data_IF_584854778425
#
_entry.id   IF_584854778425
#
_cell.length_a   1.000
_cell.length_b   1.000
_cell.length_c   1.000
_cell.angle_alpha   90.00
_cell.angle_beta   90.00
_cell.angle_gamma   90.00
#
_symmetry.space_group_name_H-M   'P 1'
#
loop_
_entity.id
_entity.type
_entity.pdbx_description
1 polymer ?
#
# COMPACT_ATOMS: atom_id res chain seq x y z
N UNK A 1 -14.28 3.92 8.94
CA UNK A 1 -12.92 4.66 8.50
C UNK A 1 -12.86 6.03 7.71
N UNK A 2 -11.79 6.75 7.95
CA UNK A 2 -12.27 7.68 7.39
C UNK A 2 -10.96 7.79 6.03
N UNK A 3 -11.50 8.26 5.21
CA UNK A 3 -10.82 8.14 3.80
C UNK A 3 -10.20 9.96 3.26
N UNK A 4 -9.02 9.93 2.84
CA UNK A 4 -8.55 11.02 2.02
C UNK A 4 -7.49 11.00 1.34
N UNK A 5 -7.88 11.76 0.28
CA UNK A 5 -7.61 11.20 -1.09
C UNK A 5 -6.95 12.60 -1.22
N UNK A 6 -5.61 13.05 -2.43
CA UNK A 6 -6.13 13.82 -3.26
C UNK A 6 -5.80 13.87 -4.48
N UNK A 7 -6.82 14.15 -5.24
CA UNK A 7 -6.78 13.67 -6.91
C UNK A 7 -6.18 14.85 -8.11
N UNK A 8 -5.22 14.43 -8.53
CA UNK A 8 -4.47 14.83 -9.40
C UNK A 8 -4.73 15.10 -10.76
N UNK A 9 -5.47 15.58 -11.88
CA UNK A 9 -6.13 15.35 -12.85
C UNK A 9 -5.01 15.85 -13.89
N UNK A 10 -4.57 15.09 -15.02
CA UNK A 10 -3.42 15.62 -16.02
C UNK A 10 -4.26 15.74 -17.26
N UNK A 11 -3.88 16.26 -18.51
CA UNK A 11 -4.10 16.26 -19.68
C UNK A 11 -2.88 15.79 -20.58
N UNK A 12 -2.52 14.31 -21.19
CA UNK A 12 -1.27 14.92 -22.61
C UNK A 12 -1.39 15.62 -23.82
N UNK A 13 -0.56 16.06 -23.31
CA UNK A 13 0.06 17.11 -24.93
C UNK A 13 -0.10 16.55 -25.98
N UNK A 14 -0.98 16.21 -27.12
CA UNK A 14 -0.54 15.77 -28.31
C UNK A 14 0.89 16.14 -28.90
N UNK A 15 0.95 17.47 -28.67
CA UNK A 15 2.12 17.61 -29.90
C UNK A 15 3.72 17.46 -28.79
N UNK A 16 3.28 17.20 -27.62
CA UNK A 16 4.68 17.49 -26.74
C UNK A 16 4.79 16.19 -26.13
N UNK A 17 3.92 15.38 -26.16
CA UNK A 17 3.41 14.23 -25.22
C UNK A 17 3.85 14.41 -23.26
N UNK A 18 4.06 15.64 -23.43
CA UNK A 18 4.20 16.00 -21.81
C UNK A 18 2.84 16.19 -20.84
N UNK A 19 2.75 15.47 -19.83
CA UNK A 19 1.08 15.61 -18.68
C UNK A 19 1.28 16.74 -18.54
N UNK A 20 0.49 17.32 -18.61
CA UNK A 20 0.07 18.75 -17.77
C UNK A 20 -0.98 18.46 -16.84
N UNK A 21 -0.61 19.38 -15.55
CA UNK A 21 -1.76 18.77 -14.64
C UNK A 21 -2.49 20.33 -15.44
N UNK A 22 -3.79 19.76 -14.81
CA UNK A 22 -4.75 20.82 -15.33
C UNK A 22 -6.19 20.82 -13.92
N UNK A 23 -6.34 19.73 -13.07
CA UNK A 23 -7.19 20.34 -11.87
C UNK A 23 -6.30 19.16 -10.70
N UNK A 24 -6.77 19.95 -9.75
CA UNK A 24 -6.33 19.46 -8.00
C UNK A 24 -7.87 19.68 -7.39
N UNK A 25 -7.97 18.20 -7.02
CA UNK A 25 -9.26 18.07 -5.82
C UNK A 25 -8.88 17.20 -4.54
N UNK A 26 -9.48 16.89 -4.01
CA UNK A 26 -9.75 16.34 -2.93
C UNK A 26 -10.68 15.27 -2.45
N UNK A 27 -10.37 14.50 -2.31
CA UNK A 27 -11.78 13.40 -1.63
C UNK A 27 -11.84 12.94 -0.34
N UNK A 28 -12.69 13.67 0.52
CA UNK A 28 -13.15 12.93 2.18
C UNK A 28 -14.31 11.85 1.81
N UNK A 29 -13.59 10.68 2.57
CA UNK A 29 -14.58 9.98 2.67
C UNK A 29 -15.18 9.07 4.16
N UNK A 30 -16.16 8.30 3.58
CA UNK A 30 -16.29 7.52 5.04
C UNK A 30 -16.47 5.59 4.32
N UNK A 31 -15.90 5.07 5.12
CA UNK A 31 -16.16 3.56 4.54
C UNK A 31 -16.55 2.40 5.52
N UNK A 32 -17.24 1.85 5.95
CA UNK A 32 -17.18 0.61 6.53
C UNK A 32 -16.20 -0.28 6.44
N UNK A 33 -15.39 -0.95 7.12
CA UNK A 33 -14.10 -1.92 6.05
C UNK A 33 -14.36 -3.06 7.56
N UNK A 34 -14.57 -4.29 7.06
CA UNK A 34 -14.26 -5.58 7.37
C UNK A 34 -13.43 -6.45 7.41
N UNK A 35 -12.37 -6.97 7.84
CA UNK A 35 -11.12 -7.34 7.78
C UNK A 35 -11.65 -8.85 8.25
N UNK A 36 -10.57 -10.14 7.47
CA UNK A 36 -10.57 -11.05 7.39
C UNK A 36 -9.14 -11.91 7.36
N UNK A 37 -9.01 -12.48 7.96
CA UNK A 37 -8.30 -14.01 7.80
C UNK A 37 -8.18 -15.27 7.30
N UNK A 38 -7.88 -15.25 6.39
CA UNK A 38 -8.87 -16.88 5.43
C UNK A 38 -8.18 -17.27 4.51
N UNK A 39 -7.68 -18.26 4.53
CA UNK A 39 -6.88 -19.23 3.07
C UNK A 39 -5.19 -18.79 2.96
N UNK A 40 -5.00 -18.45 4.17
CA UNK A 40 -3.49 -18.44 4.18
C UNK A 40 -3.20 -16.52 3.82
N UNK A 41 -4.67 -15.84 3.62
CA UNK A 41 -4.59 -14.28 3.42
C UNK A 41 -5.01 -13.24 4.15
N UNK A 42 -4.48 -12.20 4.59
CA UNK A 42 -5.21 -11.18 4.97
C UNK A 42 -5.83 -10.59 3.95
N UNK A 43 -7.16 -10.65 4.52
CA UNK A 43 -7.86 -9.53 3.23
C UNK A 43 -9.23 -8.94 4.29
N UNK A 44 -10.02 -8.38 3.02
CA UNK A 44 -11.41 -8.09 3.91
C UNK A 44 -12.68 -7.76 2.70
N UNK A 45 -13.74 -6.50 3.30
CA UNK A 45 -14.58 -6.31 2.54
C UNK A 45 -14.75 -4.78 2.94
N UNK A 46 -15.08 -3.98 1.77
CA UNK A 46 -15.26 -2.41 1.83
C UNK A 46 -16.28 -1.87 1.15
N UNK A 47 -17.24 -1.22 2.92
CA UNK A 47 -18.21 -0.38 1.75
C UNK A 47 -17.97 1.07 1.87
N UNK A 48 -17.81 1.62 0.74
CA UNK A 48 -17.53 2.97 0.50
C UNK A 48 -19.36 3.90 1.05
N UNK A 49 -19.41 4.26 1.70
CA UNK A 49 -20.54 5.48 2.61
C UNK A 49 -20.60 6.35 1.87
N UNK A 50 -19.73 7.25 2.12
CA UNK A 50 -20.10 9.23 1.46
C UNK A 50 -18.53 9.13 0.68
N UNK A 51 -18.76 9.60 -0.23
CA UNK A 51 -17.40 10.34 -0.91
C UNK A 51 -18.10 12.03 -1.23
N UNK A 52 -17.28 12.41 -0.70
CA UNK A 52 -17.04 14.05 -1.51
C UNK A 52 -15.90 14.21 -2.00
N UNK A 53 -16.01 15.21 -3.23
CA UNK A 53 -15.28 15.85 -3.84
C UNK A 53 -15.28 17.29 -3.98
N UNK A 54 -13.79 17.78 -3.68
CA UNK A 54 -13.95 19.39 -3.88
C UNK A 54 -12.42 19.46 -4.79
N UNK A 55 -12.78 20.50 -5.45
CA UNK A 55 -11.84 21.24 -6.27
C UNK A 55 -11.17 21.97 -5.74
N UNK A 56 -9.56 21.86 -5.41
CA UNK A 56 -9.32 23.05 -5.14
C UNK A 56 -8.46 24.57 -5.31
N UNK A 57 -8.01 23.49 -7.23
CA UNK A 57 -7.66 24.08 -8.36
C UNK A 57 -8.11 23.77 -9.63
N UNK A 58 -7.70 24.24 -10.47
CA UNK A 58 -8.34 24.09 -12.11
C UNK A 58 -7.39 25.39 -12.86
N UNK A 59 -7.02 24.64 -13.81
CA UNK A 59 -6.29 25.32 -15.00
C UNK A 59 -7.16 25.29 -16.59
N UNK A 60 -8.37 25.11 -16.25
CA UNK A 60 -9.29 25.48 -17.28
C UNK A 60 -10.62 25.67 -16.35
N UNK A 61 -11.71 26.51 -17.03
CA UNK A 61 -13.33 26.88 -16.83
C UNK A 61 -13.73 25.94 -16.27
N UNK A 62 -13.94 25.84 -15.01
CA UNK A 62 -15.09 24.65 -14.91
C UNK A 62 -15.72 24.80 -13.41
N UNK A 63 -17.13 24.93 -13.28
CA UNK A 63 -17.85 24.99 -12.23
C UNK A 63 -17.34 24.13 -11.04
N UNK A 64 -17.01 24.24 -9.53
CA UNK A 64 -17.01 23.41 -8.85
C UNK A 64 -18.08 22.27 -8.18
N UNK A 65 -19.30 22.91 -9.16
CA UNK A 65 -20.10 21.92 -8.84
C UNK A 65 -20.07 20.31 -9.91
N UNK A 66 -19.98 20.99 -11.01
CA UNK A 66 -19.62 19.46 -11.89
C UNK A 66 -18.69 19.10 -11.26
N UNK A 67 -17.61 19.17 -10.42
CA UNK A 67 -16.71 18.24 -9.47
C UNK A 67 -17.34 17.12 -8.90
N UNK A 68 -18.19 18.27 -8.26
CA UNK A 68 -18.81 17.47 -6.61
C UNK A 68 -19.98 16.31 -7.49
N UNK A 69 -20.51 16.45 -8.95
CA UNK A 69 -21.03 15.63 -9.60
C UNK A 69 -20.12 14.45 -9.63
N UNK A 70 -19.08 14.27 -9.80
CA UNK A 70 -18.24 13.10 -10.08
C UNK A 70 -18.38 12.45 -8.40
N UNK A 71 -18.94 12.90 -7.74
CA UNK A 71 -18.72 12.31 -6.29
C UNK A 71 -19.73 10.81 -6.34
N UNK A 72 -20.37 10.70 -6.74
CA UNK A 72 -21.45 9.50 -7.14
C UNK A 72 -21.04 8.67 -8.27
N UNK A 73 -20.51 9.26 -9.54
CA UNK A 73 -19.96 8.26 -10.11
C UNK A 73 -18.31 6.97 -9.59
N UNK A 74 -17.82 8.32 -9.13
CA UNK A 74 -16.37 7.70 -8.01
C UNK A 74 -16.77 6.79 -7.24
N UNK A 75 -17.91 7.21 -6.54
CA UNK A 75 -18.33 6.02 -5.32
C UNK A 75 -18.81 4.51 -6.41
N UNK A 76 -19.50 4.68 -7.71
CA UNK A 76 -20.06 3.81 -8.00
C UNK A 76 -18.68 2.64 -9.16
N UNK A 77 -17.79 3.51 -9.39
CA UNK A 77 -16.71 2.84 -9.84
C UNK A 77 -15.50 2.33 -8.94
N UNK A 78 -15.15 3.35 -8.00
CA UNK A 78 -13.83 3.19 -7.13
C UNK A 78 -14.43 2.05 -5.69
N UNK A 79 -15.40 2.27 -5.78
CA UNK A 79 -16.28 1.35 -4.59
C UNK A 79 -16.03 -0.04 -4.79
N UNK A 80 -16.46 -0.74 -5.40
CA UNK A 80 -16.24 -2.07 -6.49
C UNK A 80 -14.91 -2.36 -6.28
N UNK A 81 -14.26 -1.99 -6.92
CA UNK A 81 -12.51 -2.31 -7.15
C UNK A 81 -11.96 -2.32 -5.66
N UNK A 82 -11.99 -1.01 -5.24
CA UNK A 82 -11.32 -1.19 -4.23
C UNK A 82 -11.98 -2.27 -3.35
N UNK A 83 -13.18 -2.65 -3.29
CA UNK A 83 -13.83 -3.98 -1.97
C UNK A 83 -13.00 -5.52 -2.48
N UNK A 84 -13.16 -5.30 -4.04
CA UNK A 84 -12.43 -6.19 -4.75
C UNK A 84 -11.24 -6.68 -4.63
N UNK A 85 -10.36 -5.70 -4.71
CA UNK A 85 -8.84 -5.91 -4.28
C UNK A 85 -8.51 -6.20 -3.28
N UNK A 86 -9.46 -5.29 -2.25
CA UNK A 86 -9.17 -6.05 -0.66
C UNK A 86 -9.72 -7.38 -0.38
N UNK A 87 -10.85 -8.05 -1.41
CA UNK A 87 -11.16 -9.26 -0.90
C UNK A 87 -10.26 -10.35 -1.51
N UNK A 88 -9.16 -9.62 -2.84
CA UNK A 88 -8.07 -10.63 -2.86
C UNK A 88 -7.09 -11.05 -1.70
N UNK A 89 -7.40 -9.93 -1.12
CA UNK A 89 -6.18 -9.96 0.23
C UNK A 89 -4.82 -10.35 -0.22
N UNK A 90 -3.57 -10.17 1.03
CA UNK A 90 -2.40 -10.01 0.77
C UNK A 90 -2.52 -11.77 1.46
N UNK A 91 -1.45 -12.38 0.94
CA UNK A 91 -0.83 -13.17 2.02
C UNK A 91 -0.02 -12.87 2.87
N UNK A 92 -0.13 -14.39 3.79
CA UNK A 92 0.38 -14.12 5.21
C UNK A 92 1.77 -13.91 5.24
N UNK A 93 3.03 -13.23 6.06
CA UNK A 93 4.05 -13.04 6.09
C UNK A 93 4.87 -14.77 6.06
N UNK A 94 5.49 -14.64 5.67
CA UNK A 94 6.02 -16.48 5.95
C UNK A 94 4.93 -17.69 6.04
N UNK A 95 4.38 -17.58 4.81
CA UNK A 95 3.24 -18.35 4.72
C UNK A 95 4.24 -19.81 4.05
N UNK A 96 5.50 -19.76 3.69
CA UNK A 96 6.35 -20.58 3.38
C UNK A 96 6.42 -21.61 4.35
N UNK A 97 7.03 -21.09 5.59
CA UNK A 97 7.75 -21.08 6.87
C UNK A 97 6.96 -21.53 7.80
N UNK A 98 5.27 -20.73 8.28
CA UNK A 98 4.66 -20.38 8.87
C UNK A 98 3.50 -20.33 8.64
N UNK A 99 2.21 -21.71 8.95
CA UNK A 99 1.40 -21.99 8.82
C UNK A 99 0.15 -21.13 10.03
N UNK A 100 -0.85 -20.26 9.85
CA UNK A 100 -1.52 -19.79 10.02
C UNK A 100 -2.95 -21.14 10.88
N UNK A 101 -3.62 -21.56 12.01
CA UNK A 101 -4.48 -22.39 12.08
C UNK A 101 -5.39 -21.70 12.96
N UNK A 102 -6.80 -21.87 12.47
CA UNK A 102 -7.73 -21.01 12.59
C UNK A 102 -7.69 -19.48 13.27
N UNK A 103 -7.30 -18.30 12.42
CA UNK A 103 -6.84 -16.83 12.53
C UNK A 103 -7.99 -16.07 12.58
N UNK A 104 -8.14 -15.08 14.06
CA UNK A 104 -9.41 -14.78 14.29
C UNK A 104 -9.06 -13.21 14.15
N UNK A 105 -9.35 -12.03 13.31
CA UNK A 105 -9.10 -10.99 13.69
C UNK A 105 -10.21 -10.19 14.75
N UNK A 106 -9.71 -9.44 15.44
CA UNK A 106 -10.56 -8.56 15.89
C UNK A 106 -10.22 -6.69 15.99
N UNK A 107 -10.51 -5.99 15.55
CA UNK A 107 -10.72 -4.52 15.40
C UNK A 107 -10.71 -3.73 16.57
N UNK A 108 -9.51 -3.63 17.05
CA UNK A 108 -9.76 -2.66 18.16
C UNK A 108 -9.06 -0.88 17.95
N UNK A 109 -8.89 -0.22 19.11
CA UNK A 109 -9.30 1.85 18.24
C UNK A 109 -7.56 1.54 18.75
N UNK A 110 -7.15 1.77 17.61
CA UNK A 110 -5.78 1.91 17.41
C UNK A 110 -4.59 0.78 16.58
N UNK A 111 -5.79 -0.16 16.46
CA UNK A 111 -4.69 -1.71 15.64
C UNK A 111 -5.64 -2.57 15.57
N UNK A 112 -5.23 -3.91 15.21
CA UNK A 112 -5.72 -5.18 14.46
C UNK A 112 -5.42 -6.55 15.61
N UNK A 113 -5.86 -7.49 16.23
CA UNK A 113 -5.35 -8.58 16.50
C UNK A 113 -5.91 -9.34 15.81
N UNK A 114 -4.76 -10.45 15.69
CA UNK A 114 -5.26 -11.72 14.91
C UNK A 114 -4.06 -12.75 16.12
N UNK A 115 -5.38 -13.14 16.92
CA UNK A 115 -5.49 -14.28 17.39
C UNK A 115 -5.34 -15.89 16.73
N UNK A 116 -4.33 -16.82 16.77
CA UNK A 116 -3.81 -18.08 16.21
C UNK A 116 -3.31 -19.01 16.66
N UNK A 117 -3.65 -20.02 16.96
CA UNK A 117 -2.89 -20.96 16.65
C UNK A 117 -1.63 -21.23 15.00
N UNK A 118 -0.29 -21.87 15.57
CA UNK A 118 0.81 -21.71 14.09
C UNK A 118 1.06 -22.86 13.97
N UNK A 119 1.59 -23.68 12.89
CA UNK A 119 2.42 -24.72 12.95
C UNK A 119 3.87 -23.92 12.12
N UNK A 120 5.06 -24.57 12.08
CA UNK A 120 5.99 -23.91 11.83
C UNK A 120 6.33 -24.72 10.91
N UNK A 121 7.47 -24.63 9.83
CA UNK A 121 7.93 -25.89 8.64
C UNK A 121 9.62 -25.37 9.27
N UNK A 122 10.22 -25.51 10.24
CA UNK A 122 11.51 -25.22 10.96
C UNK A 122 12.70 -25.79 9.39
N UNK A 123 12.73 -26.67 8.68
CA UNK A 123 13.62 -26.58 7.86
C UNK A 123 13.33 -25.12 6.66
N UNK A 124 12.42 -24.69 6.38
CA UNK A 124 12.03 -23.60 5.79
C UNK A 124 12.69 -22.81 6.34
N UNK A 125 12.31 -22.49 7.51
CA UNK A 125 12.83 -21.35 8.72
C UNK A 125 14.15 -21.32 8.92
N UNK A 126 15.14 -22.34 9.06
CA UNK A 126 16.21 -22.45 9.27
C UNK A 126 16.67 -22.09 7.97
N UNK A 127 16.59 -22.25 6.89
CA UNK A 127 17.04 -21.97 5.11
C UNK A 127 17.32 -20.65 5.48
N UNK A 128 15.70 -19.78 5.27
CA UNK A 128 15.65 -18.42 5.42
C UNK A 128 16.68 -18.03 6.32
N UNK A 129 16.78 -17.96 7.73
CA UNK A 129 17.61 -17.49 8.97
C UNK A 129 19.31 -17.57 8.32
N UNK A 130 19.51 -18.81 7.49
CA UNK A 130 21.13 -18.73 7.06
C UNK A 130 20.79 -17.60 5.94
N UNK A 131 20.25 -17.95 5.01
CA UNK A 131 20.01 -16.35 3.78
C UNK A 131 20.26 -15.33 4.10
N UNK A 132 19.39 -14.56 5.34
CA UNK A 132 19.33 -13.67 6.25
C UNK A 132 20.84 -13.32 7.25
N UNK A 133 21.30 -14.14 7.42
CA UNK A 133 22.49 -14.19 7.93
C UNK A 133 23.87 -14.14 6.78
N UNK A 134 24.01 -14.59 6.01
CA UNK A 134 24.82 -14.29 4.75
C UNK A 134 24.39 -13.50 3.83
N UNK A 135 23.22 -12.75 4.14
CA UNK A 135 23.35 -11.43 3.09
C UNK A 135 23.55 -9.96 4.36
N UNK A 136 23.31 -10.59 5.46
CA UNK A 136 24.09 -9.05 6.63
C UNK A 136 25.54 -9.17 6.45
N UNK A 137 26.03 -9.86 6.27
CA UNK A 137 27.63 -10.34 6.47
C UNK A 137 27.83 -10.24 5.12
N UNK A 138 27.61 -10.54 4.04
CA UNK A 138 28.02 -9.56 2.08
C UNK A 138 27.75 -8.31 2.63
N UNK A 139 26.51 -7.76 3.15
CA UNK A 139 26.40 -6.50 2.82
C UNK A 139 27.33 -5.98 3.90
N UNK A 140 27.58 -6.10 5.24
CA UNK A 140 28.54 -5.56 6.28
C UNK A 140 29.82 -6.05 5.96
N UNK A 141 30.69 -6.34 4.95
CA UNK A 141 31.62 -6.69 4.08
C UNK A 141 31.68 -5.76 2.95
N UNK A 142 31.21 -5.54 2.22
CA UNK A 142 30.73 -4.63 1.27
C UNK A 142 30.95 -3.23 2.07
N UNK A 143 30.52 -3.14 2.96
CA UNK A 143 30.67 -1.30 3.89
C UNK A 143 31.91 -0.77 4.43
N UNK A 144 32.36 -2.50 4.86
CA UNK A 144 34.12 -2.31 4.75
C UNK A 144 35.38 -2.11 3.72
N UNK A 145 34.47 -3.12 2.33
CA UNK A 145 35.49 -2.94 1.12
C UNK A 145 35.23 -1.02 0.47
N UNK A 146 34.15 -0.32 0.84
CA UNK A 146 34.15 0.82 0.17
C UNK A 146 34.50 1.81 0.99
N UNK A 147 34.98 2.17 2.78
CA UNK A 147 35.20 2.62 3.19
C UNK A 147 36.96 1.90 3.47
N UNK A 148 38.27 1.46 2.71
CA UNK A 148 38.86 0.83 2.50
C UNK A 148 39.59 1.65 0.83
N UNK A 149 38.71 1.82 -0.08
CA UNK A 149 38.78 2.51 -1.34
C UNK A 149 38.64 3.95 -1.11
N UNK A 150 38.06 4.53 -0.03
CA UNK A 150 38.27 5.80 0.08
C UNK A 150 39.27 6.18 0.91
N UNK A 151 40.33 5.05 2.25
CA UNK A 151 41.01 5.57 2.47
C UNK A 151 42.39 5.74 1.81
N UNK A 152 42.37 4.46 0.91
CA UNK A 152 42.96 4.84 -0.59
C UNK A 152 44.14 5.38 -1.53
N UNK A 153 42.50 6.58 -1.75
CA UNK A 153 42.06 7.96 -2.48
C UNK A 153 43.02 9.05 -1.77
N UNK A 154 42.99 8.83 -0.21
CA UNK A 154 43.28 9.58 0.11
C UNK A 154 44.65 10.02 0.87
N UNK A 155 45.55 8.95 0.57
CA UNK A 155 46.88 8.55 0.93
C UNK A 155 48.16 8.87 -0.11
N UNK A 156 47.69 8.61 -1.63
CA UNK A 156 48.25 8.72 -2.76
C UNK A 156 48.17 10.07 -3.58
N UNK A 157 47.51 11.18 -3.04
CA UNK A 157 48.03 12.98 -3.86
C UNK A 157 48.68 13.62 -2.91
#
# INVERSE_FOLDING_TARGET
>A
MDLKAHILTFIRDRQTHKDRQVLVSSADGTADIKLNAENDKFGGDLKLKKLLVRLHRSAIQIEPESISQLAPLAKMFLGPELAKALKQGLPFPLKDSMKFINPKLTLHDGYVRLASDFELNEQTLRLRMTEAFERIKAESANNIGDNLIYLYNLFFI
#
